data_IF_502884056240
#
_entry.id   IF_502884056240
#
_cell.length_a   1.000
_cell.length_b   1.000
_cell.length_c   1.000
_cell.angle_alpha   90.00
_cell.angle_beta   90.00
_cell.angle_gamma   90.00
#
_symmetry.space_group_name_H-M   'P 1'
#
loop_
_entity.id
_entity.type
_entity.pdbx_description
1 polymer ?
#
# COMPACT_ATOMS: atom_id res chain seq x y z
N UNK A 1 16.70 -83.46 28.32
CA UNK A 1 15.70 -82.61 29.09
C UNK A 1 16.79 -81.69 30.09
N UNK A 2 16.45 -80.56 29.93
CA UNK A 2 16.04 -79.73 29.35
C UNK A 2 16.30 -78.40 30.19
N UNK A 3 16.46 -77.23 28.94
CA UNK A 3 16.59 -75.73 29.13
C UNK A 3 16.84 -75.28 30.69
N UNK A 4 17.84 -74.59 30.61
CA UNK A 4 18.84 -72.84 30.97
C UNK A 4 17.78 -71.81 31.31
N UNK A 5 17.00 -71.76 32.16
CA UNK A 5 16.31 -70.33 31.99
C UNK A 5 17.68 -69.10 32.35
N UNK A 6 17.91 -68.10 31.18
CA UNK A 6 18.33 -67.34 31.43
C UNK A 6 17.48 -66.09 31.82
N UNK A 7 17.95 -65.43 32.77
CA UNK A 7 16.97 -63.79 33.13
C UNK A 7 17.77 -63.20 32.22
N UNK A 8 16.79 -62.54 31.63
CA UNK A 8 16.69 -60.92 30.75
C UNK A 8 16.83 -60.26 31.76
N UNK A 9 16.95 -58.75 32.09
CA UNK A 9 16.80 -57.63 32.84
C UNK A 9 16.05 -57.27 32.20
N UNK A 10 14.60 -56.57 32.23
CA UNK A 10 14.21 -55.38 31.63
C UNK A 10 14.32 -53.95 32.67
N UNK A 11 14.87 -52.89 31.47
CA UNK A 11 15.28 -51.98 31.93
C UNK A 11 14.04 -50.69 31.96
N UNK A 12 13.38 -50.67 32.37
CA UNK A 12 12.08 -49.37 32.19
C UNK A 12 12.88 -48.16 31.83
N UNK A 13 12.97 -47.54 30.97
CA UNK A 13 12.94 -45.82 30.52
C UNK A 13 11.53 -45.57 30.68
N UNK A 14 11.64 -44.46 31.59
CA UNK A 14 10.20 -43.68 31.79
C UNK A 14 10.62 -42.55 31.42
N UNK A 15 9.81 -41.98 30.12
CA UNK A 15 9.85 -40.48 29.35
C UNK A 15 9.04 -40.11 29.70
N UNK A 16 8.13 -38.99 30.62
CA UNK A 16 7.23 -38.50 30.84
C UNK A 16 6.38 -38.30 30.10
N UNK A 17 5.11 -38.63 29.34
CA UNK A 17 4.18 -38.01 28.43
C UNK A 17 4.02 -36.70 29.15
N UNK A 18 4.18 -36.06 29.06
CA UNK A 18 4.03 -34.01 29.32
C UNK A 18 2.06 -34.11 28.72
N UNK A 19 1.54 -33.87 29.35
CA UNK A 19 -0.11 -33.80 28.82
C UNK A 19 -0.23 -32.83 28.38
N UNK A 20 -0.66 -32.23 27.17
CA UNK A 20 -0.86 -30.83 26.45
C UNK A 20 -2.08 -30.80 26.22
N UNK A 21 -3.45 -30.95 27.63
CA UNK A 21 -4.74 -30.79 26.67
C UNK A 21 -5.40 -30.17 25.63
N UNK A 22 -5.05 -30.24 24.35
CA UNK A 22 -6.20 -29.42 23.47
C UNK A 22 -7.19 -30.25 23.02
N UNK A 23 -8.70 -29.97 23.33
CA UNK A 23 -10.05 -30.11 23.25
C UNK A 23 -10.28 -30.46 21.50
N UNK A 24 -11.07 -31.53 21.30
CA UNK A 24 -11.73 -31.34 20.23
C UNK A 24 -10.82 -32.08 18.97
N UNK A 25 -10.98 -32.86 17.94
CA UNK A 25 -11.91 -33.49 17.47
C UNK A 25 -11.34 -35.47 17.46
N UNK A 26 -11.45 -36.40 17.34
CA UNK A 26 -11.54 -37.37 16.89
C UNK A 26 -10.25 -38.04 15.91
N UNK A 27 -10.05 -39.27 17.19
CA UNK A 27 -8.98 -40.56 17.05
C UNK A 27 -7.63 -40.40 16.20
N UNK A 28 -6.60 -40.51 17.58
CA UNK A 28 -5.22 -40.81 17.07
C UNK A 28 -4.71 -42.13 18.17
N UNK A 29 -6.04 -43.10 18.28
CA UNK A 29 -6.02 -44.43 18.94
C UNK A 29 -5.88 -45.04 17.75
N UNK A 30 -5.47 -45.07 16.61
CA UNK A 30 -5.55 -46.01 15.81
C UNK A 30 -3.91 -46.64 14.88
N UNK A 31 -2.80 -45.76 15.59
CA UNK A 31 -1.75 -45.48 14.48
C UNK A 31 -0.04 -45.96 15.10
N UNK A 32 -0.68 -46.56 16.63
CA UNK A 32 0.69 -46.94 17.53
C UNK A 32 0.79 -48.73 18.10
N UNK A 33 -0.17 -49.44 17.10
CA UNK A 33 0.14 -50.81 17.68
C UNK A 33 1.52 -51.23 17.31
N UNK A 34 2.42 -52.26 17.82
CA UNK A 34 3.84 -52.39 16.96
C UNK A 34 3.23 -53.78 16.52
N UNK A 35 3.53 -53.77 15.29
CA UNK A 35 3.65 -54.52 14.25
C UNK A 35 4.37 -55.69 14.93
N UNK A 36 3.49 -56.83 15.16
CA UNK A 36 4.39 -58.08 15.58
C UNK A 36 4.81 -58.90 14.19
N UNK A 37 5.64 -58.77 13.62
CA UNK A 37 6.26 -59.68 12.39
C UNK A 37 6.72 -60.91 12.74
N UNK A 38 5.87 -61.78 12.36
CA UNK A 38 6.45 -63.37 12.46
C UNK A 38 7.02 -63.52 11.60
N UNK A 39 8.17 -63.77 12.31
CA UNK A 39 9.82 -64.38 11.64
C UNK A 39 9.79 -65.99 11.50
N UNK A 40 9.71 -66.54 10.39
CA UNK A 40 10.19 -68.03 10.02
C UNK A 40 11.13 -68.13 10.54
N UNK A 41 11.37 -69.81 11.55
CA UNK A 41 12.54 -70.07 11.28
C UNK A 41 13.07 -71.08 10.63
N UNK A 42 14.18 -70.01 9.77
CA UNK A 42 15.59 -70.86 8.75
C UNK A 42 16.56 -69.97 8.72
N UNK A 43 16.71 -68.70 9.45
CA UNK A 43 17.88 -67.93 9.43
C UNK A 43 18.71 -67.86 10.46
N UNK A 44 20.19 -67.19 10.35
CA UNK A 44 20.26 -67.08 11.69
C UNK A 44 19.77 -65.36 12.33
N UNK A 45 18.95 -66.21 13.27
CA UNK A 45 18.52 -65.55 14.63
C UNK A 45 19.17 -64.07 14.90
N UNK A 46 20.33 -63.96 15.25
CA UNK A 46 21.20 -63.21 15.84
C UNK A 46 21.59 -62.03 14.48
N UNK A 47 21.52 -62.68 13.43
CA UNK A 47 22.09 -61.32 12.32
C UNK A 47 20.40 -60.26 12.24
N UNK A 48 19.40 -60.91 11.86
CA UNK A 48 18.07 -60.47 11.86
C UNK A 48 17.89 -59.60 13.33
N UNK A 49 18.15 -60.08 14.29
CA UNK A 49 18.00 -59.29 15.65
C UNK A 49 18.64 -58.24 15.45
N UNK A 50 20.16 -58.49 14.68
CA UNK A 50 20.89 -57.39 14.91
C UNK A 50 20.62 -56.24 13.89
N UNK A 51 20.05 -56.43 12.77
CA UNK A 51 19.40 -55.55 11.68
C UNK A 51 18.37 -54.77 12.19
N UNK A 52 17.41 -55.16 12.68
CA UNK A 52 16.23 -54.75 13.19
C UNK A 52 16.24 -54.27 14.25
N UNK A 53 17.57 -54.29 15.22
CA UNK A 53 18.26 -53.40 16.46
C UNK A 53 18.76 -51.91 15.74
N UNK A 54 19.07 -51.68 14.84
CA UNK A 54 20.08 -51.15 14.36
C UNK A 54 19.05 -50.12 13.14
N UNK A 55 17.95 -50.68 12.81
CA UNK A 55 17.04 -49.35 12.59
C UNK A 55 16.29 -49.04 12.99
N UNK A 56 15.76 -49.57 14.30
CA UNK A 56 14.42 -48.79 15.33
C UNK A 56 16.00 -47.62 15.97
N UNK A 57 17.27 -48.07 16.04
CA UNK A 57 18.23 -47.25 16.47
C UNK A 57 18.22 -46.21 15.45
N UNK A 58 18.06 -46.06 14.40
CA UNK A 58 18.55 -45.08 12.97
C UNK A 58 16.83 -44.48 13.13
N UNK A 59 16.16 -44.79 13.34
CA UNK A 59 14.14 -44.58 13.13
C UNK A 59 13.93 -43.06 14.65
N UNK A 60 14.76 -44.13 16.15
CA UNK A 60 14.98 -42.93 17.27
C UNK A 60 15.66 -41.90 16.65
N UNK A 61 16.60 -41.73 16.17
CA UNK A 61 17.41 -40.44 16.15
C UNK A 61 16.71 -39.48 15.20
N UNK A 62 16.11 -40.42 13.96
CA UNK A 62 15.18 -39.24 13.36
C UNK A 62 14.39 -38.22 13.71
N UNK A 63 13.59 -39.65 14.82
CA UNK A 63 12.47 -38.92 15.15
C UNK A 63 12.71 -37.94 16.27
N UNK A 64 14.08 -38.17 16.90
CA UNK A 64 14.42 -37.21 17.53
C UNK A 64 14.99 -35.63 17.46
N UNK A 65 15.41 -35.76 16.00
CA UNK A 65 15.66 -34.30 15.20
C UNK A 65 14.20 -34.06 14.60
N UNK A 66 13.41 -34.55 14.35
CA UNK A 66 12.15 -34.10 14.30
C UNK A 66 11.50 -33.24 15.36
N UNK A 67 11.33 -33.93 16.36
CA UNK A 67 10.98 -33.40 17.38
C UNK A 67 11.67 -32.40 17.79
N UNK A 68 12.99 -31.61 17.87
CA UNK A 68 13.49 -30.78 17.91
C UNK A 68 13.73 -29.63 16.99
N UNK A 69 13.41 -29.83 15.37
CA UNK A 69 12.86 -29.18 14.33
C UNK A 69 11.59 -28.44 15.01
N UNK A 70 10.58 -29.69 15.23
CA UNK A 70 8.91 -29.05 15.66
C UNK A 70 8.65 -28.44 16.98
N UNK A 71 9.79 -28.39 17.90
CA UNK A 71 9.85 -27.68 18.50
C UNK A 71 10.69 -25.93 18.55
N UNK A 72 11.52 -25.91 17.72
CA UNK A 72 11.91 -24.40 16.64
C UNK A 72 10.98 -24.09 16.65
N UNK A 73 9.93 -24.79 15.31
CA UNK A 73 8.77 -23.90 14.32
C UNK A 73 7.87 -23.25 15.74
N UNK A 74 7.85 -24.30 16.64
CA UNK A 74 6.76 -23.56 18.06
C UNK A 74 6.99 -22.65 18.68
N UNK A 75 8.35 -21.94 18.88
CA UNK A 75 8.51 -20.84 19.67
C UNK A 75 8.44 -20.17 19.14
N UNK A 76 8.85 -20.07 17.20
CA UNK A 76 8.82 -19.03 16.87
C UNK A 76 7.30 -18.31 16.07
N UNK A 77 6.61 -20.05 15.64
CA UNK A 77 4.97 -19.23 15.89
C UNK A 77 4.62 -18.58 17.10
N UNK A 78 5.48 -19.09 18.13
CA UNK A 78 4.29 -18.76 19.35
C UNK A 78 5.04 -16.82 19.61
N UNK A 79 6.04 -17.24 19.16
CA UNK A 79 7.01 -15.20 19.14
C UNK A 79 5.92 -14.39 17.97
N UNK A 80 5.69 -15.14 16.77
CA UNK A 80 4.46 -14.57 15.98
C UNK A 80 3.31 -14.01 16.29
N UNK A 81 2.51 -15.21 17.07
CA UNK A 81 1.40 -15.16 17.61
C UNK A 81 1.38 -13.74 18.95
N UNK A 82 2.63 -13.62 19.57
CA UNK A 82 2.90 -12.28 20.81
C UNK A 82 2.70 -11.11 19.69
N UNK A 83 3.71 -11.10 18.83
CA UNK A 83 3.22 -9.84 17.94
C UNK A 83 2.33 -9.35 17.11
N UNK A 84 1.63 -10.50 16.70
CA UNK A 84 0.18 -10.13 16.41
C UNK A 84 -0.58 -9.88 17.33
N UNK A 85 -0.43 -10.41 18.22
CA UNK A 85 -1.61 -10.15 19.29
C UNK A 85 -1.49 -8.81 19.76
N UNK A 86 -0.18 -7.77 19.75
CA UNK A 86 0.28 -6.51 20.36
C UNK A 86 -0.23 -5.38 18.97
N UNK A 87 -0.08 -6.29 18.23
CA UNK A 87 -0.65 -5.53 16.74
C UNK A 87 -2.24 -5.13 16.52
N UNK A 88 -3.09 -6.11 17.10
CA UNK A 88 -4.66 -6.18 17.34
C UNK A 88 -4.97 -5.34 18.35
N UNK A 89 -4.27 -5.32 19.33
CA UNK A 89 -4.39 -4.06 20.71
C UNK A 89 -4.16 -2.91 20.40
N UNK A 90 -3.06 -2.60 19.64
CA UNK A 90 -3.14 -1.15 18.62
C UNK A 90 -3.91 -0.90 17.74
N UNK A 91 -4.33 -1.58 17.01
CA UNK A 91 -5.95 -1.56 16.30
C UNK A 91 -6.84 -1.20 16.92
N UNK A 92 -7.44 -2.09 17.67
CA UNK A 92 -8.53 -1.72 18.45
C UNK A 92 -8.71 -0.51 19.29
N UNK A 93 -7.54 0.25 19.67
CA UNK A 93 -7.23 1.42 20.40
C UNK A 93 -7.43 2.72 19.49
N UNK A 94 -6.84 2.49 17.91
CA UNK A 94 -7.67 3.09 16.98
C UNK A 94 -8.92 2.89 16.22
N UNK A 95 -9.87 2.21 16.44
CA UNK A 95 -10.92 1.74 15.89
C UNK A 95 -11.66 2.60 16.97
N UNK A 96 -11.04 2.74 18.09
CA UNK A 96 -11.87 4.13 19.44
C UNK A 96 -11.49 5.11 19.21
N UNK A 97 -10.48 5.61 18.55
CA UNK A 97 -9.87 6.91 18.42
C UNK A 97 -10.86 7.17 17.02
N UNK A 98 -10.94 6.71 16.18
CA UNK A 98 -11.51 6.86 14.96
C UNK A 98 -13.29 7.33 15.09
N UNK A 99 -13.92 6.00 16.69
CA UNK A 99 -15.33 6.33 16.56
C UNK A 99 -15.45 7.58 17.31
N UNK A 100 -14.74 7.95 18.25
CA UNK A 100 -14.83 9.36 19.02
C UNK A 100 -14.53 10.47 18.00
N UNK A 101 -13.66 10.35 17.21
CA UNK A 101 -13.69 11.92 16.36
C UNK A 101 -14.91 11.64 15.31
N UNK A 102 -15.65 10.59 15.10
CA UNK A 102 -16.78 10.36 14.02
C UNK A 102 -17.99 11.45 14.89
N UNK A 103 -18.20 10.39 15.83
CA UNK A 103 -19.29 11.25 16.90
C UNK A 103 -19.06 12.90 17.02
N UNK A 104 -17.63 13.32 17.50
CA UNK A 104 -17.33 14.83 17.52
C UNK A 104 -18.02 15.30 16.06
N UNK A 105 -17.86 14.87 14.84
CA UNK A 105 -18.01 15.30 13.78
C UNK A 105 -19.16 15.39 13.33
N UNK A 106 -20.15 14.50 13.39
CA UNK A 106 -21.73 14.11 13.52
C UNK A 106 -22.36 15.58 14.24
N UNK A 107 -21.68 15.51 15.76
CA UNK A 107 -22.31 16.94 16.27
C UNK A 107 -22.13 18.21 15.56
N UNK A 108 -20.69 18.56 15.31
CA UNK A 108 -20.46 19.47 14.66
C UNK A 108 -21.62 19.88 13.07
N UNK A 109 -21.68 19.01 12.44
CA UNK A 109 -22.64 18.42 11.34
C UNK A 109 -23.90 19.14 11.49
N UNK A 110 -24.28 18.37 12.96
CA UNK A 110 -25.73 18.91 13.37
C UNK A 110 -25.97 20.38 13.34
N UNK A 111 -25.13 21.02 14.70
CA UNK A 111 -24.78 22.40 14.80
C UNK A 111 -24.81 22.88 13.60
N UNK A 112 -23.82 22.69 12.37
CA UNK A 112 -23.82 23.83 11.00
C UNK A 112 -25.21 23.65 10.20
N UNK A 113 -25.88 22.11 10.36
CA UNK A 113 -27.14 22.44 9.70
C UNK A 113 -28.44 23.07 10.44
N UNK A 114 -28.50 23.16 11.82
CA UNK A 114 -29.07 24.33 12.37
C UNK A 114 -29.38 25.34 12.12
N UNK A 115 -27.32 26.04 11.93
CA UNK A 115 -27.48 27.33 11.96
C UNK A 115 -27.85 28.13 10.52
N UNK A 116 -27.37 26.96 9.25
CA UNK A 116 -28.05 27.28 7.71
C UNK A 116 -29.68 27.29 7.97
N UNK A 117 -30.39 26.39 8.49
CA UNK A 117 -31.54 26.66 8.91
C UNK A 117 -31.71 28.00 9.40
N UNK A 118 -31.54 28.63 9.97
CA UNK A 118 -31.28 29.73 10.53
C UNK A 118 -31.83 30.94 9.54
N UNK A 119 -30.11 30.74 9.45
CA UNK A 119 -30.26 31.72 8.19
C UNK A 119 -30.96 31.71 6.95
N UNK A 120 -31.53 30.65 6.19
CA UNK A 120 -32.43 30.58 5.61
C UNK A 120 -33.68 31.13 6.16
N UNK A 121 -34.38 31.17 7.09
CA UNK A 121 -35.61 31.33 7.84
C UNK A 121 -35.52 33.12 7.80
N UNK A 122 -33.77 33.68 8.30
CA UNK A 122 -33.72 34.95 7.85
C UNK A 122 -33.72 35.78 7.00
N UNK A 123 -32.92 34.83 5.62
CA UNK A 123 -33.55 35.58 4.52
C UNK A 123 -34.57 35.62 3.82
N UNK A 124 -35.89 34.39 4.42
CA UNK A 124 -37.11 34.25 3.89
C UNK A 124 -38.03 35.29 3.97
N UNK A 125 -37.96 35.63 6.01
CA UNK A 125 -38.15 37.01 6.48
C UNK A 125 -37.59 38.52 5.74
N UNK A 126 -36.52 38.03 5.32
CA UNK A 126 -36.53 39.80 4.41
C UNK A 126 -36.65 39.53 3.36
N UNK A 127 -36.81 38.86 2.37
CA UNK A 127 -37.94 38.65 1.04
C UNK A 127 -39.38 38.87 1.27
N UNK A 128 -39.67 38.46 2.25
CA UNK A 128 -41.25 38.71 2.74
C UNK A 128 -41.79 39.95 3.03
N UNK A 129 -40.47 41.12 3.04
CA UNK A 129 -40.79 42.55 3.17
C UNK A 129 -41.09 43.40 1.99
N UNK A 130 -42.08 43.96 2.26
CA UNK A 130 -42.45 44.71 0.49
C UNK A 130 -40.91 45.55 0.28
N UNK A 131 -40.72 45.20 -1.24
CA UNK A 131 -39.84 46.58 -1.61
C UNK A 131 -40.24 47.58 -2.15
N UNK A 132 -40.11 48.83 -1.45
CA UNK A 132 -40.15 50.06 -1.82
C UNK A 132 -38.68 50.26 -1.62
N UNK A 133 -37.72 50.55 -2.57
CA UNK A 133 -37.06 52.04 -3.29
C UNK A 133 -36.33 52.27 -1.33
N UNK A 134 -35.34 51.96 -1.00
CA UNK A 134 -34.27 52.68 -0.08
C UNK A 134 -32.90 51.98 0.21
N UNK A 135 -32.26 52.95 0.21
CA UNK A 135 -30.88 52.30 0.39
C UNK A 135 -30.67 51.31 1.87
N UNK A 136 -29.98 50.50 2.35
CA UNK A 136 -29.86 49.88 3.40
C UNK A 136 -29.65 50.62 4.93
N UNK A 137 -30.87 50.70 5.45
CA UNK A 137 -31.20 51.15 6.51
C UNK A 137 -29.64 50.71 7.46
N UNK A 138 -29.69 51.98 8.37
CA UNK A 138 -27.83 51.51 9.26
C UNK A 138 -28.04 50.00 10.14
N UNK A 139 -29.32 49.72 10.50
CA UNK A 139 -29.23 48.21 11.15
C UNK A 139 -29.16 47.58 10.48
N UNK A 140 -29.68 47.24 8.96
CA UNK A 140 -29.41 46.40 7.64
C UNK A 140 -28.03 46.75 7.19
N UNK A 141 -26.84 47.59 7.42
CA UNK A 141 -25.47 47.76 7.21
C UNK A 141 -25.02 47.14 8.50
N UNK A 142 -25.90 47.19 9.99
CA UNK A 142 -25.01 46.80 10.89
C UNK A 142 -25.28 45.20 10.83
N UNK A 143 -26.74 44.66 10.50
CA UNK A 143 -26.99 43.50 10.29
C UNK A 143 -25.84 42.56 9.09
N UNK A 144 -25.63 43.33 8.05
CA UNK A 144 -24.67 42.62 6.85
C UNK A 144 -23.66 42.70 7.56
N UNK A 145 -22.46 43.44 8.43
CA UNK A 145 -21.24 43.22 9.27
C UNK A 145 -21.13 42.55 10.17
N UNK A 146 -21.99 42.34 10.24
CA UNK A 146 -22.52 41.22 11.71
C UNK A 146 -22.30 39.78 11.04
N UNK A 147 -23.18 39.71 9.63
CA UNK A 147 -23.36 38.57 9.11
C UNK A 147 -21.79 38.02 8.30
N UNK A 148 -21.34 39.12 7.68
CA UNK A 148 -19.79 38.76 7.04
C UNK A 148 -19.08 38.51 8.14
N UNK A 149 -18.81 39.19 9.53
CA UNK A 149 -17.93 38.98 11.05
C UNK A 149 -18.28 37.16 11.29
N UNK A 150 -19.57 36.87 11.28
CA UNK A 150 -19.81 35.95 11.40
C UNK A 150 -19.45 34.46 10.49
N UNK A 151 -19.77 35.26 8.80
CA UNK A 151 -18.63 33.85 7.62
C UNK A 151 -17.38 34.13 8.09
N UNK A 152 -16.88 35.42 8.22
CA UNK A 152 -15.01 35.46 8.62
C UNK A 152 -14.61 34.40 9.87
N UNK A 153 -15.73 34.26 10.68
CA UNK A 153 -15.16 33.36 11.71
C UNK A 153 -15.62 31.60 11.84
N UNK A 154 -16.26 31.79 11.04
CA UNK A 154 -16.82 30.43 10.04
C UNK A 154 -15.76 30.15 9.03
N UNK A 155 -14.82 31.14 8.18
CA UNK A 155 -14.35 30.74 7.56
C UNK A 155 -13.04 30.33 8.36
N UNK A 156 -12.44 31.29 8.92
CA UNK A 156 -11.00 31.25 10.25
C UNK A 156 -10.95 29.73 10.98
N UNK A 157 -12.40 29.55 11.20
CA UNK A 157 -12.62 28.08 12.40
C UNK A 157 -12.79 26.47 11.27
N UNK A 158 -13.08 27.30 9.75
CA UNK A 158 -13.03 26.00 8.83
C UNK A 158 -11.52 25.99 8.41
N UNK A 159 -10.55 27.13 8.89
CA UNK A 159 -9.23 27.18 8.31
C UNK A 159 -8.21 26.59 9.55
N UNK A 160 -8.75 26.55 10.64
CA UNK A 160 -8.20 25.94 11.93
C UNK A 160 -8.60 24.25 12.15
N UNK A 161 -7.43 23.95 12.57
CA UNK A 161 -6.77 22.41 12.14
C UNK A 161 -7.48 20.86 12.49
N UNK A 162 -8.62 21.30 12.65
CA UNK A 162 -9.20 19.44 13.03
C UNK A 162 -9.22 18.78 11.23
N UNK A 163 -8.87 19.01 10.15
CA UNK A 163 -8.85 18.81 8.76
C UNK A 163 -7.58 17.78 9.13
N UNK A 164 -6.14 18.13 9.87
CA UNK A 164 -5.05 17.42 10.74
C UNK A 164 -5.80 16.02 11.68
N UNK A 165 -6.87 16.22 11.03
CA UNK A 165 -7.19 14.77 12.04
C UNK A 165 -7.71 13.73 11.39
N UNK A 166 -7.61 13.87 10.21
CA UNK A 166 -7.85 12.33 9.40
C UNK A 166 -6.31 11.67 8.72
N UNK A 167 -5.91 13.13 8.77
CA UNK A 167 -4.21 12.94 7.96
C UNK A 167 -3.40 12.60 9.31
N UNK A 168 -3.57 12.71 10.62
CA UNK A 168 -3.06 13.02 11.68
C UNK A 168 -3.45 11.07 12.54
N UNK A 169 -4.24 11.26 12.22
CA UNK A 169 -4.72 9.97 12.28
C UNK A 169 -4.25 8.31 11.36
N UNK A 170 -3.95 8.92 10.18
CA UNK A 170 -2.92 8.34 9.62
C UNK A 170 -1.00 8.60 9.80
N UNK A 171 -0.94 9.94 10.33
CA UNK A 171 0.31 10.48 10.80
C UNK A 171 1.03 10.22 12.14
N UNK A 172 -0.03 9.29 12.80
CA UNK A 172 0.18 8.51 14.47
C UNK A 172 1.00 7.68 13.50
N UNK A 173 1.58 7.03 12.51
CA UNK A 173 2.50 6.78 11.97
C UNK A 173 3.52 7.62 11.28
N UNK A 174 4.03 8.41 12.58
CA UNK A 174 5.38 8.87 12.39
C UNK A 174 6.50 7.79 12.91
N UNK A 175 5.66 6.51 12.28
CA UNK A 175 7.54 6.03 12.10
C UNK A 175 7.64 6.38 10.98
N UNK A 176 8.92 7.88 10.91
CA UNK A 176 9.64 7.37 9.46
C UNK A 176 9.76 5.71 9.17
N UNK A 177 9.23 6.30 7.96
CA UNK A 177 9.21 4.44 7.29
C UNK A 177 10.24 4.05 7.10
N UNK A 178 11.16 4.04 8.25
CA UNK A 178 12.19 2.80 8.57
C UNK A 178 12.02 1.53 7.70
N UNK A 179 11.55 1.14 6.66
CA UNK A 179 12.12 0.45 5.69
C UNK A 179 13.15 -0.24 6.18
N UNK A 180 13.31 -1.30 7.08
CA UNK A 180 14.45 -2.11 7.15
C UNK A 180 15.05 -2.51 6.61
N UNK A 181 14.38 -2.54 5.14
CA UNK A 181 15.09 -3.42 3.61
C UNK A 181 13.85 -2.50 2.50
N UNK A 182 14.06 -1.29 2.14
CA UNK A 182 13.61 -1.63 0.65
C UNK A 182 13.00 -2.46 0.09
N UNK A 183 11.37 -2.48 -0.20
CA UNK A 183 10.76 -3.69 -0.12
C UNK A 183 10.63 -3.40 -1.67
N UNK A 184 11.30 -3.36 -2.86
CA UNK A 184 11.68 -3.50 -4.23
C UNK A 184 10.73 -4.98 -4.90
N UNK A 185 10.09 -5.28 -6.15
CA UNK A 185 10.00 -5.96 -6.50
C UNK A 185 11.20 -6.95 -6.92
N UNK A 186 10.81 -8.33 -6.08
CA UNK A 186 11.50 -9.62 -6.23
C UNK A 186 11.96 -9.98 -7.65
N UNK A 187 13.00 -9.80 -8.68
CA UNK A 187 12.69 -10.52 -10.19
C UNK A 187 13.33 -11.50 -9.79
N UNK A 188 12.50 -12.83 -10.43
CA UNK A 188 13.24 -14.27 -10.63
C UNK A 188 12.83 -14.76 -12.30
N UNK A 189 14.04 -15.05 -12.89
CA UNK A 189 13.84 -15.61 -14.30
C UNK A 189 14.65 -17.03 -13.89
N UNK A 190 13.65 -17.61 -15.05
CA UNK A 190 12.94 -19.51 -15.20
C UNK A 190 13.46 -19.14 -17.04
N UNK A 191 13.64 -20.88 -17.58
CA UNK A 191 13.58 -21.07 -18.21
C UNK A 191 12.81 -20.61 -19.61
N UNK A 192 12.67 -19.46 -19.80
CA UNK A 192 11.46 -18.95 -20.48
C UNK A 192 10.84 -17.88 -20.21
N UNK A 193 10.87 -17.54 -18.64
CA UNK A 193 9.54 -16.55 -18.27
C UNK A 193 10.38 -15.95 -16.84
N UNK A 194 10.17 -14.52 -17.09
CA UNK A 194 10.44 -13.47 -15.80
C UNK A 194 9.18 -13.12 -14.98
N UNK A 195 9.76 -14.02 -13.82
CA UNK A 195 8.49 -13.32 -12.55
C UNK A 195 8.97 -11.94 -11.75
N UNK A 196 7.74 -11.08 -11.40
CA UNK A 196 8.07 -10.63 -10.19
C UNK A 196 7.33 -10.74 -8.87
N UNK A 197 7.82 -10.58 -7.90
CA UNK A 197 7.03 -10.64 -6.42
C UNK A 197 7.05 -8.97 -6.10
N UNK A 198 6.28 -8.49 -5.96
CA UNK A 198 6.10 -7.54 -4.75
C UNK A 198 5.04 -7.66 -3.67
N UNK A 199 5.01 -6.30 -2.58
CA UNK A 199 3.79 -6.98 -1.33
C UNK A 199 2.94 -5.13 -1.65
N UNK A 200 2.30 -5.01 -0.87
CA UNK A 200 1.64 -3.38 -0.46
C UNK A 200 1.69 -3.05 0.75
N UNK A 201 1.15 -1.98 1.22
CA UNK A 201 1.73 -2.01 2.51
C UNK A 201 0.97 -2.19 3.87
N UNK A 202 -0.42 -3.43 3.31
CA UNK A 202 -0.68 -4.24 4.23
C UNK A 202 -0.23 -5.81 4.36
N UNK A 203 0.70 -5.54 3.60
CA UNK A 203 1.72 -7.29 3.48
C UNK A 203 1.29 -8.06 2.61
N UNK A 204 0.05 -8.06 1.88
CA UNK A 204 -0.37 -8.48 0.32
C UNK A 204 0.76 -8.82 -0.13
N UNK A 205 1.11 -10.01 -0.62
CA UNK A 205 1.47 -10.16 -1.65
C UNK A 205 0.91 -10.44 -3.64
N UNK A 206 1.88 -10.22 -4.51
CA UNK A 206 1.39 -10.00 -5.58
C UNK A 206 2.49 -10.34 -6.76
N UNK A 207 2.24 -11.38 -7.57
CA UNK A 207 2.83 -12.27 -8.34
C UNK A 207 2.83 -11.84 -10.04
N UNK A 208 3.56 -11.21 -10.91
CA UNK A 208 2.94 -11.50 -12.35
C UNK A 208 4.44 -11.98 -13.63
N UNK A 209 4.42 -12.64 -14.34
CA UNK A 209 5.23 -13.08 -14.91
C UNK A 209 4.70 -12.51 -16.11
N UNK A 210 5.71 -12.78 -17.37
CA UNK A 210 6.00 -12.47 -18.77
C UNK A 210 6.78 -13.41 -19.33
N UNK A 211 6.81 -13.71 -20.59
CA UNK A 211 7.94 -14.86 -21.11
C UNK A 211 8.98 -13.56 -21.45
N UNK A 212 10.55 -14.48 -21.27
CA UNK A 212 11.64 -13.67 -21.12
C UNK A 212 11.47 -12.91 -22.69
N UNK A 213 11.22 -13.56 -24.28
CA UNK A 213 11.08 -13.15 -24.97
C UNK A 213 10.01 -11.91 -25.53
N UNK A 214 9.17 -11.84 -24.89
CA UNK A 214 7.88 -10.51 -24.31
C UNK A 214 8.75 -9.88 -24.08
N UNK A 215 9.21 -9.56 -22.83
CA UNK A 215 10.17 -8.28 -22.08
C UNK A 215 11.00 -7.84 -22.53
N UNK A 216 12.21 -8.91 -23.42
CA UNK A 216 13.03 -8.46 -24.09
C UNK A 216 12.43 -7.34 -25.41
N UNK A 217 11.46 -8.01 -26.12
CA UNK A 217 10.79 -7.21 -27.18
C UNK A 217 10.46 -5.93 -26.81
N UNK A 218 9.67 -5.99 -25.59
CA UNK A 218 8.78 -4.55 -25.29
C UNK A 218 10.00 -3.54 -24.61
N UNK A 219 10.53 -4.14 -23.80
CA UNK A 219 11.70 -2.94 -22.87
C UNK A 219 12.90 -2.82 -23.13
N UNK A 220 13.74 -3.72 -24.07
CA UNK A 220 15.35 -3.84 -24.72
C UNK A 220 15.11 -4.05 -25.95
N UNK A 221 14.42 -4.39 -26.75
CA UNK A 221 14.49 -4.16 -28.09
C UNK A 221 13.61 -3.23 -28.56
N UNK A 222 12.46 -2.84 -28.32
CA UNK A 222 11.54 -1.81 -28.61
C UNK A 222 12.33 -0.28 -28.26
N UNK A 223 12.36 0.09 -29.24
CA UNK A 223 12.74 2.11 -28.55
C UNK A 223 11.54 2.88 -28.00
N UNK A 224 12.20 3.49 -26.99
CA UNK A 224 11.79 4.47 -25.98
C UNK A 224 10.53 5.29 -27.14
N UNK A 225 9.38 5.55 -26.56
CA UNK A 225 8.37 6.67 -27.17
C UNK A 225 9.27 7.96 -27.55
N UNK A 226 9.28 8.06 -29.35
CA UNK A 226 10.10 9.40 -29.31
C UNK A 226 9.08 10.67 -28.98
N UNK A 227 7.82 10.51 -29.34
CA UNK A 227 6.94 11.56 -29.41
C UNK A 227 7.02 12.48 -28.40
N UNK A 228 6.76 13.90 -28.73
CA UNK A 228 6.92 15.13 -27.92
C UNK A 228 5.48 15.68 -27.84
N UNK A 229 6.18 17.10 -26.48
CA UNK A 229 4.82 17.86 -26.52
C UNK A 229 5.33 18.97 -26.57
N UNK A 230 4.76 20.38 -27.17
CA UNK A 230 5.15 21.65 -26.80
C UNK A 230 4.67 22.10 -25.68
N UNK A 231 5.21 22.99 -24.84
CA UNK A 231 4.87 23.38 -23.74
C UNK A 231 5.49 24.96 -24.08
N UNK A 232 4.40 25.93 -23.34
CA UNK A 232 4.75 27.26 -23.59
C UNK A 232 4.94 27.69 -22.27
N UNK A 233 5.97 28.16 -22.08
CA UNK A 233 6.19 28.86 -20.40
C UNK A 233 5.82 30.58 -20.83
N UNK A 234 4.99 30.85 -19.74
CA UNK A 234 4.96 32.60 -19.97
C UNK A 234 5.97 33.35 -19.30
N UNK A 235 6.55 33.94 -19.72
CA UNK A 235 7.79 35.06 -18.92
C UNK A 235 8.79 34.68 -18.96
N UNK A 236 9.35 33.40 -19.71
CA UNK A 236 10.65 33.35 -19.33
C UNK A 236 11.67 33.63 -20.57
N UNK A 237 10.95 33.72 -22.12
CA UNK A 237 11.68 33.75 -23.16
C UNK A 237 12.88 35.66 -22.87
N UNK A 238 13.36 36.06 -23.96
CA UNK A 238 14.24 36.95 -23.78
C UNK A 238 13.27 38.17 -23.57
N UNK A 239 13.60 38.84 -22.63
CA UNK A 239 12.48 40.07 -22.21
C UNK A 239 11.73 40.32 -21.50
N UNK A 240 11.30 38.96 -20.94
CA UNK A 240 10.46 37.87 -20.37
C UNK A 240 8.50 37.57 -21.49
N UNK A 241 9.41 37.08 -22.69
CA UNK A 241 8.41 36.89 -23.49
C UNK A 241 7.93 35.13 -23.15
N UNK A 242 6.87 34.75 -23.74
CA UNK A 242 6.98 33.36 -23.45
C UNK A 242 7.90 32.62 -24.71
N UNK A 243 7.99 31.52 -23.98
CA UNK A 243 9.04 30.38 -24.25
C UNK A 243 8.36 29.21 -24.92
N UNK A 244 8.31 28.66 -26.04
CA UNK A 244 7.69 27.28 -26.05
C UNK A 244 9.13 26.15 -25.94
N UNK A 245 9.13 25.14 -25.26
CA UNK A 245 9.76 24.33 -24.79
C UNK A 245 9.26 23.11 -25.24
N UNK A 246 9.68 21.57 -25.91
CA UNK A 246 9.31 20.55 -26.02
C UNK A 246 9.86 19.61 -25.11
N UNK A 247 9.33 18.71 -24.57
CA UNK A 247 9.57 17.73 -23.77
C UNK A 247 8.81 16.52 -24.60
N UNK A 248 9.71 15.72 -23.61
CA UNK A 248 8.82 14.04 -24.08
C UNK A 248 7.58 13.61 -23.28
N UNK A 249 6.46 12.92 -24.90
CA UNK A 249 5.27 12.87 -23.88
C UNK A 249 5.30 11.38 -23.63
N UNK A 250 5.40 12.05 -21.87
CA UNK A 250 5.28 10.70 -21.02
C UNK A 250 3.50 9.69 -21.09
N UNK A 251 2.78 10.17 -21.52
CA UNK A 251 1.84 9.28 -21.77
C UNK A 251 1.47 8.03 -23.10
N UNK A 252 2.89 8.39 -23.75
CA UNK A 252 3.12 7.19 -24.47
C UNK A 252 3.94 6.11 -24.12
N UNK A 253 4.47 6.24 -22.80
CA UNK A 253 4.98 4.74 -22.17
C UNK A 253 3.83 4.09 -21.20
N UNK A 254 2.75 5.09 -20.97
CA UNK A 254 1.47 4.42 -20.36
C UNK A 254 0.35 3.23 -21.03
N UNK A 255 1.01 2.40 -20.84
CA UNK A 255 0.44 0.99 -21.97
C UNK A 255 -0.39 -0.04 -21.04
N UNK A 256 -0.46 0.03 -20.09
CA UNK A 256 -1.09 -1.26 -18.80
C UNK A 256 -0.41 -2.38 -18.51
N UNK A 257 0.67 -2.61 -18.56
CA UNK A 257 1.89 -3.58 -18.29
C UNK A 257 1.53 -4.66 -17.19
N UNK A 258 0.29 -4.67 -16.32
CA UNK A 258 0.48 -4.88 -15.03
C UNK A 258 -1.19 -5.72 -14.84
N UNK A 259 -2.14 -6.22 -15.94
CA UNK A 259 -3.44 -6.00 -15.63
C UNK A 259 -4.01 -7.00 -14.13
N UNK A 260 -3.26 -8.23 -14.16
CA UNK A 260 -3.92 -9.32 -12.95
C UNK A 260 -2.97 -8.65 -11.88
N UNK A 261 -2.04 -8.21 -11.09
CA UNK A 261 -1.70 -7.63 -10.32
C UNK A 261 -2.50 -6.45 -9.99
N UNK A 262 -2.98 -5.47 -10.84
CA UNK A 262 -3.37 -4.40 -10.63
C UNK A 262 -4.81 -4.13 -10.11
N UNK A 263 -5.43 -5.69 -11.02
CA UNK A 263 -6.66 -5.80 -10.83
C UNK A 263 -6.81 -5.98 -9.16
N UNK A 264 -6.17 -7.34 -8.54
CA UNK A 264 -5.74 -8.13 -7.51
C UNK A 264 -5.87 -6.96 -6.32
N UNK A 265 -5.03 -5.92 -6.20
CA UNK A 265 -4.90 -5.36 -5.55
C UNK A 265 -5.80 -4.16 -5.42
N UNK A 266 -6.29 -4.03 -6.52
CA UNK A 266 -8.00 -2.70 -6.45
C UNK A 266 -9.15 -3.92 -5.42
N UNK A 267 -9.11 -4.87 -5.64
CA UNK A 267 -9.96 -5.98 -5.27
C UNK A 267 -9.57 -6.19 -3.85
N UNK A 268 -8.80 -6.06 -2.92
CA UNK A 268 -8.05 -5.74 -1.91
C UNK A 268 -8.74 -4.53 -1.30
N UNK A 269 -8.96 -3.43 -1.77
CA UNK A 269 -9.28 -2.25 -0.68
C UNK A 269 -10.92 -1.94 -1.12
N UNK A 270 -10.92 -0.87 -0.22
CA UNK A 270 -12.43 -0.59 -0.05
C UNK A 270 -12.56 0.64 -1.18
N UNK A 271 -12.00 1.18 -1.17
CA UNK A 271 -11.81 2.83 -1.78
C UNK A 271 -10.93 3.03 -3.27
N UNK A 272 -11.31 4.17 -4.31
CA UNK A 272 -10.14 4.46 -5.51
C UNK A 272 -9.42 5.35 -4.59
N UNK A 273 -9.15 5.96 -3.66
CA UNK A 273 -8.43 6.54 -3.14
C UNK A 273 -7.43 5.38 -2.23
N UNK A 274 -7.77 4.18 -2.05
CA UNK A 274 -7.12 3.53 -1.06
C UNK A 274 -6.39 2.68 -2.16
N UNK A 275 -6.57 2.44 -3.22
CA UNK A 275 -5.87 2.24 -4.23
C UNK A 275 -4.98 2.49 -4.90
N UNK A 276 -5.14 4.30 -5.10
CA UNK A 276 -4.14 4.94 -5.12
C UNK A 276 -2.88 4.91 -4.23
N UNK A 277 -3.58 5.00 -2.97
CA UNK A 277 -2.11 4.72 -2.02
C UNK A 277 -1.33 3.54 -1.93
N UNK A 278 -2.37 2.23 -2.23
CA UNK A 278 -1.58 1.52 -2.42
C UNK A 278 -0.32 1.50 -3.40
N UNK A 279 -0.87 2.46 -4.64
CA UNK A 279 0.10 2.59 -5.88
C UNK A 279 1.22 2.91 -5.12
N UNK A 280 0.86 3.95 -5.23
CA UNK A 280 1.67 5.14 -4.72
C UNK A 280 2.86 4.60 -3.67
N UNK A 281 2.32 3.79 -2.60
CA UNK A 281 3.19 3.10 -1.43
C UNK A 281 3.99 2.08 -1.96
N UNK A 282 3.83 1.30 -3.10
CA UNK A 282 4.38 0.24 -3.96
C UNK A 282 5.54 1.29 -4.60
N UNK A 283 5.23 2.23 -5.25
CA UNK A 283 6.68 3.05 -6.03
C UNK A 283 7.39 3.63 -4.83
N UNK A 284 6.68 4.37 -3.98
CA UNK A 284 7.39 4.92 -2.90
C UNK A 284 8.95 4.04 -2.85
N UNK A 285 8.63 2.63 -2.36
CA UNK A 285 9.71 1.59 -2.06
C UNK A 285 10.74 1.80 -2.95
N UNK A 286 10.88 2.47 -4.18
CA UNK A 286 12.29 2.55 -5.66
C UNK A 286 13.17 3.29 -4.54
N UNK A 287 14.33 3.48 -5.16
CA UNK A 287 15.09 4.09 -4.92
C UNK A 287 15.07 5.60 -6.24
N UNK A 288 15.26 6.38 -5.63
CA UNK A 288 15.02 8.00 -6.86
C UNK A 288 16.49 8.16 -6.72
N UNK A 289 16.76 7.49 -8.13
CA UNK A 289 18.11 8.41 -8.89
C UNK A 289 18.25 9.87 -9.04
N UNK A 290 17.35 10.15 -9.64
CA UNK A 290 17.47 11.45 -9.47
C UNK A 290 16.12 12.50 -8.93
N UNK A 291 16.24 13.66 -8.25
CA UNK A 291 14.82 14.83 -8.28
C UNK A 291 14.52 15.14 -9.61
N UNK A 292 15.57 14.79 -10.51
CA UNK A 292 15.15 15.89 -11.39
C UNK A 292 14.94 15.75 -12.74
N UNK A 293 14.01 15.90 -13.79
CA UNK A 293 13.58 15.11 -14.89
C UNK A 293 14.72 14.67 -15.63
N UNK A 294 14.65 13.77 -16.02
CA UNK A 294 16.02 13.69 -17.61
C UNK A 294 15.26 13.50 -19.07
N UNK A 295 16.43 13.26 -20.13
CA UNK A 295 15.56 13.56 -21.49
C UNK A 295 15.45 12.38 -21.43
N UNK A 296 15.42 11.09 -20.96
CA UNK A 296 15.82 9.45 -21.73
C UNK A 296 14.53 8.79 -20.14
N UNK A 297 13.27 8.99 -20.40
CA UNK A 297 12.04 8.15 -19.67
C UNK A 297 12.51 6.98 -19.74
N UNK A 298 12.49 5.99 -19.42
CA UNK A 298 12.05 4.58 -19.51
C UNK A 298 10.67 3.46 -19.24
N UNK A 299 10.76 2.91 -20.11
CA UNK A 299 9.99 1.74 -20.14
C UNK A 299 8.95 1.24 -18.66
N UNK A 300 7.55 1.37 -17.82
CA UNK A 300 7.01 1.38 -17.01
C UNK A 300 8.28 -0.57 -16.41
N UNK A 301 7.55 -1.73 -17.10
CA UNK A 301 8.99 -2.45 -16.57
C UNK A 301 9.93 -2.59 -16.29
N UNK A 302 10.81 -1.52 -17.08
CA UNK A 302 12.26 -1.63 -16.76
C UNK A 302 12.60 -0.78 -15.31
N UNK A 303 11.88 0.51 -15.04
CA UNK A 303 11.91 0.64 -13.62
C UNK A 303 11.28 -0.29 -12.79
N UNK A 304 10.43 -1.25 -13.11
CA UNK A 304 9.46 -2.28 -12.08
C UNK A 304 10.75 -3.12 -11.61
N UNK A 305 11.22 -3.09 -12.57
CA UNK A 305 12.28 -4.41 -12.80
C UNK A 305 13.81 -3.99 -12.00
N UNK A 306 13.91 -3.28 -12.12
CA UNK A 306 15.33 -2.41 -11.81
C UNK A 306 15.09 -1.78 -9.88
N UNK A 307 13.76 -1.70 -9.77
CA UNK A 307 13.15 -1.03 -8.31
C UNK A 307 14.16 0.23 -8.03
N UNK A 308 14.55 0.95 -9.39
CA UNK A 308 14.97 2.66 -9.43
C UNK A 308 14.51 3.48 -10.49
N UNK A 309 14.24 4.64 -9.98
CA UNK A 309 13.97 5.67 -11.45
C UNK A 309 13.88 7.15 -10.91
N UNK A 310 13.99 8.04 -11.76
CA UNK A 310 13.71 9.33 -11.28
C UNK A 310 12.41 9.82 -12.02
N UNK A 311 12.27 10.56 -11.39
CA UNK A 311 10.94 11.93 -11.13
C UNK A 311 9.60 11.44 -12.78
N UNK A 312 10.39 11.21 -13.88
CA UNK A 312 9.55 10.94 -14.48
C UNK A 312 9.12 9.39 -14.69
N UNK A 313 10.53 8.76 -14.76
CA UNK A 313 10.04 6.86 -14.54
C UNK A 313 9.32 6.42 -13.48
N UNK A 314 9.58 7.04 -12.05
CA UNK A 314 8.67 6.84 -11.57
C UNK A 314 7.33 7.65 -11.30
N UNK A 315 6.84 8.41 -12.34
CA UNK A 315 5.43 9.12 -12.54
C UNK A 315 4.81 8.67 -13.72
N UNK A 316 5.60 7.93 -14.81
CA UNK A 316 5.46 6.93 -16.04
C UNK A 316 4.81 5.40 -15.29
N UNK A 317 6.25 4.76 -14.45
CA UNK A 317 5.24 3.71 -13.34
C UNK A 317 4.22 4.20 -12.80
N UNK A 318 4.20 5.03 -12.39
CA UNK A 318 3.04 4.96 -11.08
C UNK A 318 1.28 5.03 -12.51
N UNK A 319 1.71 5.99 -13.25
CA UNK A 319 0.23 5.70 -14.08
C UNK A 319 0.25 4.45 -14.87
N UNK A 320 0.89 4.18 -15.31
CA UNK A 320 1.06 2.53 -15.75
C UNK A 320 0.23 1.35 -15.28
N UNK A 321 0.58 1.35 -13.82
CA UNK A 321 0.23 0.27 -12.57
C UNK A 321 -1.07 0.82 -12.27
N UNK A 322 -1.61 2.03 -12.50
CA UNK A 322 -3.16 2.38 -12.56
C UNK A 322 -4.12 2.05 -13.62
N UNK A 323 -3.74 2.46 -14.66
CA UNK A 323 -4.18 1.78 -15.79
C UNK A 323 -4.05 0.68 -16.19
N UNK A 324 -3.22 -0.02 -15.76
CA UNK A 324 -3.33 -1.87 -15.86
C UNK A 324 -4.46 -1.95 -15.28
N UNK A 325 -4.70 -1.58 -14.44
CA UNK A 325 -6.43 -2.30 -13.49
C UNK A 325 -7.35 -1.74 -14.83
N UNK A 326 -8.70 -3.04 -14.39
CA UNK A 326 -9.79 -2.34 -15.25
C UNK A 326 -10.55 -0.75 -14.67
N UNK A 327 -10.90 -1.07 -13.15
CA UNK A 327 -11.10 0.18 -13.31
C UNK A 327 -9.99 1.51 -13.56
N UNK A 328 -9.15 1.37 -13.41
CA UNK A 328 -8.02 2.98 -13.82
C UNK A 328 -8.03 3.06 -15.20
N UNK A 329 -8.64 2.22 -16.06
CA UNK A 329 -8.62 2.33 -17.56
C UNK A 329 -9.97 3.29 -17.43
N UNK A 330 -10.69 3.33 -16.56
CA UNK A 330 -12.34 4.21 -16.88
C UNK A 330 -11.48 5.90 -16.68
N UNK A 331 -10.70 5.93 -15.57
CA UNK A 331 -10.34 7.11 -14.96
C UNK A 331 -9.50 7.91 -16.48
N UNK A 332 -9.52 9.63 -16.01
CA UNK A 332 -9.08 10.03 -16.59
C UNK A 332 -7.41 10.16 -16.11
N UNK A 333 -6.50 9.87 -16.36
CA UNK A 333 -4.78 9.92 -16.16
C UNK A 333 -4.19 11.52 -17.04
N UNK A 334 -3.30 11.92 -15.94
CA UNK A 334 -3.15 13.65 -16.58
C UNK A 334 -1.51 13.79 -15.98
N UNK A 335 -0.42 13.60 -17.21
CA UNK A 335 0.86 14.54 -16.40
C UNK A 335 0.76 15.62 -16.20
N UNK A 336 1.15 16.42 -14.97
CA UNK A 336 1.50 17.77 -14.79
C UNK A 336 2.74 17.72 -14.31
N UNK A 337 3.56 18.83 -15.65
CA UNK A 337 4.94 19.70 -15.58
C UNK A 337 5.26 20.53 -15.18
N UNK A 338 5.95 21.26 -14.31
CA UNK A 338 6.36 21.95 -13.25
C UNK A 338 7.78 22.32 -13.08
N UNK A 339 8.14 23.19 -12.49
CA UNK A 339 9.48 23.83 -12.02
C UNK A 339 9.14 23.57 -10.82
N UNK A 340 9.72 22.32 -10.14
CA UNK A 340 9.78 22.22 -8.73
C UNK A 340 10.30 22.85 -8.21
N UNK A 341 11.44 24.15 -8.30
CA UNK A 341 12.29 24.66 -7.68
C UNK A 341 11.78 26.75 -7.88
N UNK A 342 10.84 26.68 -8.83
CA UNK A 342 10.04 28.17 -8.74
C UNK A 342 8.90 27.88 -9.26
N UNK A 343 7.96 27.06 -8.48
CA UNK A 343 6.66 26.73 -9.18
C UNK A 343 5.63 27.98 -9.08
N UNK A 344 5.92 29.80 -8.18
CA UNK A 344 5.21 30.41 -8.94
C UNK A 344 5.67 31.37 -9.80
N UNK A 345 6.96 31.27 -10.36
CA UNK A 345 7.66 31.76 -11.52
C UNK A 345 8.35 30.68 -12.39
N UNK A 346 7.03 29.69 -12.88
CA UNK A 346 8.28 28.74 -13.66
C UNK A 346 9.28 29.19 -14.51
N UNK A 347 10.45 28.48 -15.04
CA UNK A 347 11.71 29.05 -15.60
C UNK A 347 12.41 27.60 -16.22
N UNK A 348 12.02 26.69 -15.88
CA UNK A 348 12.03 25.62 -16.91
C UNK A 348 11.13 24.50 -16.29
N UNK A 349 10.98 23.18 -17.21
CA UNK A 349 10.16 22.05 -16.81
C UNK A 349 11.48 21.14 -16.61
N UNK A 350 11.27 20.93 -14.40
CA UNK A 350 12.37 19.69 -13.87
C UNK A 350 11.35 18.82 -13.43
N UNK A 351 10.37 18.34 -12.93
CA UNK A 351 9.50 17.86 -12.44
C UNK A 351 7.86 17.69 -13.16
N UNK A 352 7.59 16.83 -12.61
CA UNK A 352 6.06 16.50 -13.40
C UNK A 352 5.36 15.35 -12.19
N UNK A 353 4.11 15.53 -12.10
CA UNK A 353 3.33 15.08 -10.89
C UNK A 353 1.97 14.33 -11.45
N UNK A 354 1.23 13.35 -10.95
CA UNK A 354 0.33 12.58 -11.90
C UNK A 354 -1.26 13.27 -11.37
N UNK A 355 -1.94 13.75 -12.09
CA UNK A 355 -3.12 14.69 -11.73
C UNK A 355 -4.26 13.14 -12.07
N UNK A 356 -5.37 12.10 -11.17
CA UNK A 356 -6.08 11.15 -11.46
C UNK A 356 -7.56 11.63 -11.36
N UNK A 357 -8.32 11.62 -12.51
CA UNK A 357 -9.53 11.94 -12.32
C UNK A 357 -10.68 10.85 -12.65
N UNK A 358 -11.47 10.36 -11.42
CA UNK A 358 -12.41 9.15 -11.29
C UNK A 358 -13.97 10.44 -11.68
N UNK A 359 -14.57 9.47 -11.68
CA UNK A 359 -16.33 10.24 -11.40
C UNK A 359 -16.27 10.85 -10.46
N UNK A 360 -16.13 10.59 -8.85
CA UNK A 360 -16.51 11.12 -7.80
C UNK A 360 -15.13 11.81 -7.31
N UNK A 361 -14.10 11.91 -7.55
CA UNK A 361 -13.04 12.30 -7.30
C UNK A 361 -11.58 12.55 -8.00
N UNK A 362 -10.88 13.19 -7.36
CA UNK A 362 -9.65 14.04 -8.22
C UNK A 362 -8.71 14.17 -7.28
N UNK A 363 -7.34 13.50 -7.48
CA UNK A 363 -6.02 13.31 -6.70
C UNK A 363 -5.12 14.09 -7.89
N UNK A 364 -4.00 14.46 -6.87
CA UNK A 364 -2.61 15.03 -7.93
C UNK A 364 -1.60 14.37 -6.56
N UNK A 365 -0.87 13.72 -7.21
CA UNK A 365 -0.07 12.66 -6.96
C UNK A 365 1.42 12.96 -6.68
N UNK A 366 2.17 12.91 -6.04
CA UNK A 366 3.96 13.60 -6.38
C UNK A 366 4.42 11.83 -6.23
N UNK A 367 5.20 11.61 -7.19
CA UNK A 367 5.30 10.71 -7.29
C UNK A 367 6.61 9.95 -6.67
N UNK A 368 7.13 10.96 -6.18
CA UNK A 368 8.86 10.63 -5.94
C UNK A 368 8.88 10.94 -3.74
N UNK A 369 7.75 11.58 -3.47
CA UNK A 369 7.26 11.42 -2.10
C UNK A 369 7.10 10.27 -1.61
N UNK A 370 8.38 10.43 -0.16
CA UNK A 370 8.04 8.91 0.81
C UNK A 370 7.71 9.24 1.66
N UNK A 371 6.97 10.19 1.81
CA UNK A 371 5.98 10.51 3.32
C UNK A 371 4.57 10.65 2.37
N UNK A 372 3.22 10.38 3.03
CA UNK A 372 2.06 10.79 2.65
C UNK A 372 1.84 12.28 2.42
N UNK A 373 2.17 12.73 3.14
CA UNK A 373 2.37 13.90 3.26
C UNK A 373 2.79 15.27 2.16
N UNK A 374 3.65 14.64 1.82
CA UNK A 374 4.28 15.04 0.72
C UNK A 374 3.61 14.74 -0.62
N UNK A 375 2.90 13.65 -0.72
CA UNK A 375 2.55 12.84 -1.53
C UNK A 375 1.34 13.11 -2.26
N UNK A 376 0.53 13.93 -0.99
CA UNK A 376 -1.13 14.13 -1.70
C UNK A 376 -1.25 15.65 -1.23
N UNK A 377 -0.91 16.22 -2.22
CA UNK A 377 -1.22 17.76 -1.84
C UNK A 377 -2.64 17.94 -1.30
N UNK A 378 -2.99 18.77 -0.49
CA UNK A 378 -4.21 19.34 0.09
C UNK A 378 -4.72 20.08 -1.25
N UNK A 379 -6.36 19.38 -1.47
CA UNK A 379 -7.00 19.91 -2.32
C UNK A 379 -7.39 21.72 -2.63
N UNK A 380 -7.13 22.32 -1.47
CA UNK A 380 -6.91 23.69 -2.14
C UNK A 380 -5.60 24.46 -1.90
N UNK A 381 -4.66 23.80 -1.76
CA UNK A 381 -3.38 24.29 -2.00
C UNK A 381 -3.41 24.28 -4.00
N UNK A 382 -3.88 23.26 -4.40
CA UNK A 382 -3.55 22.83 -6.06
C UNK A 382 -4.57 24.10 -6.73
N UNK A 383 -5.31 24.55 -5.97
CA UNK A 383 -6.50 25.59 -6.88
C UNK A 383 -5.56 27.40 -6.21
N UNK A 384 -3.95 27.26 -5.28
CA UNK A 384 -4.36 28.65 -4.91
C UNK A 384 -2.82 28.60 -6.04
N UNK A 385 -2.35 27.54 -6.15
CA UNK A 385 -0.95 27.83 -6.67
C UNK A 385 -0.14 27.02 -7.13
N UNK A 386 -0.71 26.32 -8.40
CA UNK A 386 -0.77 25.89 -9.65
C UNK A 386 -1.45 26.32 -10.19
N UNK A 387 -1.56 27.25 -10.88
CA UNK A 387 -2.26 28.05 -12.57
C UNK A 387 -1.44 26.42 -13.10
N UNK A 388 -2.26 25.91 -13.74
CA UNK A 388 -1.91 24.61 -15.11
C UNK A 388 -1.58 25.50 -15.95
N UNK A 389 -0.50 25.11 -16.55
CA UNK A 389 0.24 25.54 -17.57
C UNK A 389 -0.65 25.25 -19.00
#
# INVERSE_FOLDING_TARGET
>A
MSSKILLLAIVPIVIGVISVSYLNDESIETKFLPTYSVVPLGGDVSEIVLEKSTAVLQENEELKDRVEQTAEQIIQAEQQRADLAEKISALENQVSVIEDIRSSSDEKTELLQQEITKLEAQIEEFKSQPAATVQPTPEQEDSIAALEAKIRELEEAQDDPDEDSIFASLTGFEREILVETSKVPEVAMDEGTISWDFTDSRGNSYTFSKLSDDFIDEVVRLPAPQDTLSITLAGVGQGGTAETVEIRDLSKFVTGQMPKPMNELYNTVTTPGEFIFEVWWIVSQFELTSYEMQPDPKHPLDTFSKGEGDNEDLAILMADMIKSSDIGKTWELRFIYFDSDNPSTPQKINHVALLIESEQDTWLVEPTAKTIEDAFVKRDKVRGNLAPI
#
